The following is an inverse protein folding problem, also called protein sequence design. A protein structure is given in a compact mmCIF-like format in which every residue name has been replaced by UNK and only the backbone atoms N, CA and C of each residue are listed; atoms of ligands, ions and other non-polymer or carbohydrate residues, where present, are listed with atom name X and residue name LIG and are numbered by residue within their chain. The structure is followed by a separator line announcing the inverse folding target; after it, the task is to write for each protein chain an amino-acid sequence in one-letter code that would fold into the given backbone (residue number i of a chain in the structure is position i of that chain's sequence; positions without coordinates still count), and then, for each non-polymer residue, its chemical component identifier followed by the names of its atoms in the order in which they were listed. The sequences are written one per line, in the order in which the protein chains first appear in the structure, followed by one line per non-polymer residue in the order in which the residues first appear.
data_IF_977068126709
#
_entry.id   IF_977068126709
#
_cell.length_a   1.000
_cell.length_b   1.000
_cell.length_c   1.000
_cell.angle_alpha   90.00
_cell.angle_beta   90.00
_cell.angle_gamma   90.00
#
_symmetry.space_group_name_H-M   'P 1'
#
loop_
_entity.id
_entity.type
_entity.pdbx_description
1 polymer ?
#
# COMPACT_ATOMS: atom_id res chain seq x y z
N UNK A 1 -27.89 7.47 17.46
CA UNK A 1 -26.66 8.03 17.87
C UNK A 1 -26.02 9.03 18.53
N UNK A 2 -26.74 9.97 18.32
CA UNK A 2 -25.91 11.36 18.32
C UNK A 2 -26.46 11.67 20.77
N UNK A 3 -27.25 11.01 20.83
CA UNK A 3 -27.38 10.79 22.66
C UNK A 3 -26.72 9.84 22.70
N UNK A 4 -26.26 8.81 22.44
CA UNK A 4 -25.86 7.62 23.34
C UNK A 4 -23.96 8.50 23.04
N UNK A 5 -23.26 9.16 21.97
CA UNK A 5 -21.79 9.89 21.76
C UNK A 5 -21.92 10.73 22.59
N UNK A 6 -23.01 11.64 23.28
CA UNK A 6 -22.91 12.67 24.27
C UNK A 6 -23.02 12.06 25.67
N UNK A 7 -23.37 10.67 26.01
CA UNK A 7 -23.31 9.64 27.02
C UNK A 7 -22.11 9.50 27.35
N UNK A 8 -21.48 8.53 26.71
CA UNK A 8 -19.59 8.49 25.92
C UNK A 8 -18.80 9.26 26.56
N UNK A 9 -19.15 10.34 25.94
CA UNK A 9 -18.04 11.73 26.10
C UNK A 9 -18.67 12.08 27.61
N UNK A 10 -19.66 12.25 28.45
CA UNK A 10 -20.07 12.66 29.78
C UNK A 10 -19.05 11.68 30.49
N UNK A 11 -19.31 10.26 30.17
CA UNK A 11 -18.55 9.19 31.34
C UNK A 11 -17.45 9.07 31.17
N UNK A 12 -16.35 9.21 30.00
CA UNK A 12 -15.66 9.06 29.43
C UNK A 12 -14.90 10.41 30.20
N UNK A 13 -15.13 11.63 30.11
CA UNK A 13 -14.37 13.06 30.27
C UNK A 13 -14.63 13.49 31.75
N UNK A 14 -16.20 13.19 32.32
CA UNK A 14 -16.30 14.12 33.56
C UNK A 14 -16.26 13.00 35.05
N UNK A 15 -16.68 11.38 34.06
CA UNK A 15 -17.19 10.36 35.57
C UNK A 15 -15.79 9.67 35.58
N UNK A 16 -15.49 9.17 34.52
CA UNK A 16 -13.77 8.15 34.61
C UNK A 16 -12.77 8.88 35.37
N UNK A 17 -12.72 10.15 35.47
CA UNK A 17 -11.52 10.58 36.36
C UNK A 17 -12.18 10.45 38.26
N UNK A 18 -12.98 10.18 38.38
CA UNK A 18 -13.66 10.22 39.76
C UNK A 18 -13.31 8.79 40.20
N UNK A 19 -11.98 8.72 41.46
CA UNK A 19 -11.40 7.62 41.50
C UNK A 19 -12.44 6.28 42.11
N UNK A 20 -13.48 6.45 43.16
CA UNK A 20 -14.17 5.19 43.13
C UNK A 20 -15.67 4.77 42.45
N UNK A 21 -15.22 5.48 40.78
CA UNK A 21 -16.55 5.79 39.78
C UNK A 21 -15.38 4.67 38.71
N UNK A 22 -14.21 4.98 38.51
CA UNK A 22 -13.15 4.56 37.63
C UNK A 22 -13.01 3.35 37.28
N UNK A 23 -13.04 2.03 38.50
CA UNK A 23 -13.29 0.81 38.19
C UNK A 23 -14.47 0.13 37.87
N UNK A 24 -15.66 0.30 38.73
CA UNK A 24 -17.13 0.40 37.98
C UNK A 24 -17.34 0.79 36.43
N UNK A 25 -16.87 2.01 36.40
CA UNK A 25 -16.77 2.11 35.02
C UNK A 25 -16.02 1.48 33.62
N UNK A 26 -14.90 1.00 34.09
CA UNK A 26 -14.04 0.09 33.42
C UNK A 26 -14.99 -1.44 33.43
N UNK A 27 -14.98 -1.85 34.42
CA UNK A 27 -15.63 -2.88 34.18
C UNK A 27 -17.25 -3.23 33.62
N UNK A 28 -17.70 -2.22 33.65
CA UNK A 28 -18.71 -2.27 32.78
C UNK A 28 -18.43 -2.06 31.60
N UNK A 29 -17.51 -1.38 30.96
CA UNK A 29 -16.93 -1.13 29.53
C UNK A 29 -16.01 -2.03 29.38
N UNK A 30 -15.62 -3.02 29.88
CA UNK A 30 -15.18 -4.59 29.37
C UNK A 30 -16.27 -5.43 29.17
N UNK A 31 -17.10 -5.42 29.68
CA UNK A 31 -18.18 -6.18 30.08
C UNK A 31 -19.46 -5.48 28.74
N UNK A 32 -19.16 -4.62 28.36
CA UNK A 32 -19.55 -4.10 26.92
C UNK A 32 -19.00 -4.72 25.81
N UNK A 33 -17.60 -4.95 25.71
CA UNK A 33 -16.86 -6.12 24.64
C UNK A 33 -17.33 -7.15 24.05
N UNK A 34 -17.95 -7.86 25.75
CA UNK A 34 -18.31 -9.33 25.46
C UNK A 34 -19.96 -9.22 24.85
N UNK A 35 -20.55 -8.11 25.36
CA UNK A 35 -22.01 -7.67 25.32
C UNK A 35 -21.75 -7.44 23.42
N UNK A 36 -21.09 -6.70 23.15
CA UNK A 36 -21.01 -6.23 21.56
C UNK A 36 -20.78 -7.49 21.15
N UNK A 37 -19.73 -8.51 21.51
CA UNK A 37 -19.53 -9.38 20.66
C UNK A 37 -21.32 -10.57 20.58
N UNK A 38 -21.48 -10.86 21.93
CA UNK A 38 -22.88 -11.53 21.67
C UNK A 38 -24.04 -10.84 20.84
N UNK A 39 -24.15 -9.23 20.84
CA UNK A 39 -25.61 -9.26 20.26
C UNK A 39 -24.70 -9.54 18.57
N UNK A 40 -23.58 -8.79 18.46
CA UNK A 40 -23.31 -8.76 16.93
C UNK A 40 -23.47 -10.13 16.80
N UNK A 41 -22.66 -11.40 16.65
CA UNK A 41 -22.79 -12.76 16.28
C UNK A 41 -24.54 -13.30 16.22
N UNK A 42 -25.47 -12.38 16.90
CA UNK A 42 -27.12 -12.62 17.23
C UNK A 42 -27.38 -11.96 15.42
N UNK A 43 -26.84 -10.45 15.55
CA UNK A 43 -27.22 -10.35 14.29
C UNK A 43 -26.83 -10.38 12.97
N UNK A 44 -25.46 -11.03 12.98
CA UNK A 44 -25.12 -11.95 12.16
C UNK A 44 -25.59 -12.72 11.63
N UNK A 45 -25.99 -13.48 12.52
CA UNK A 45 -26.84 -14.97 12.08
C UNK A 45 -28.47 -14.69 11.65
N UNK A 46 -29.08 -13.21 12.02
CA UNK A 46 -30.36 -13.19 11.39
C UNK A 46 -30.10 -12.51 10.22
N UNK A 47 -28.52 -11.33 9.77
CA UNK A 47 -28.54 -10.90 8.59
C UNK A 47 -28.04 -12.03 7.54
N UNK A 48 -27.46 -13.00 7.58
CA UNK A 48 -27.59 -14.04 7.17
C UNK A 48 -28.68 -15.09 6.70
N UNK A 49 -29.23 -15.41 7.77
CA UNK A 49 -31.08 -15.63 7.51
C UNK A 49 -31.76 -15.34 6.59
N UNK A 50 -32.05 -13.87 6.57
CA UNK A 50 -32.36 -12.95 6.04
C UNK A 50 -32.23 -12.51 4.40
N UNK A 51 -30.60 -12.50 4.06
CA UNK A 51 -30.04 -12.94 2.65
C UNK A 51 -30.34 -14.03 2.32
N UNK A 52 -30.17 -15.47 3.12
CA UNK A 52 -30.85 -16.68 2.43
C UNK A 52 -32.15 -16.62 2.10
N UNK A 53 -33.22 -16.10 2.95
CA UNK A 53 -34.40 -16.43 2.69
C UNK A 53 -35.32 -15.46 1.06
N UNK A 54 -34.16 -14.13 0.84
CA UNK A 54 -34.58 -13.25 -0.17
C UNK A 54 -33.53 -14.32 -1.34
N UNK A 55 -32.69 -14.76 -0.85
CA UNK A 55 -31.99 -15.47 -2.34
C UNK A 55 -33.36 -16.26 -3.00
N UNK A 56 -33.55 -17.20 -1.63
CA UNK A 56 -34.91 -18.48 -2.16
C UNK A 56 -36.29 -17.97 -2.36
N UNK A 57 -36.43 -16.78 -2.31
CA UNK A 57 -37.56 -15.93 -2.50
C UNK A 57 -37.53 -15.85 -4.15
N UNK A 58 -36.44 -15.27 -4.87
CA UNK A 58 -35.69 -14.98 -5.64
C UNK A 58 -35.50 -16.52 -6.95
N UNK A 59 -35.26 -17.36 -6.34
CA UNK A 59 -35.40 -18.66 -7.40
C UNK A 59 -36.69 -18.58 -7.45
N UNK A 60 -37.80 -19.08 -6.45
CA UNK A 60 -38.82 -19.62 -6.43
C UNK A 60 -40.01 -18.30 -7.62
N UNK A 61 -39.39 -17.45 -7.96
CA UNK A 61 -39.97 -16.49 -8.82
C UNK A 61 -39.18 -16.70 -9.89
N UNK A 62 -38.39 -16.75 -9.85
CA UNK A 62 -37.15 -17.07 -11.49
C UNK A 62 -38.19 -18.42 -11.66
N UNK A 63 -38.46 -19.51 -11.23
CA UNK A 63 -39.04 -20.95 -11.12
C UNK A 63 -40.51 -20.66 -12.09
N UNK A 64 -41.48 -19.65 -11.04
CA UNK A 64 -42.87 -19.44 -11.41
C UNK A 64 -42.82 -18.64 -13.10
N UNK A 65 -41.54 -17.69 -13.85
CA UNK A 65 -41.63 -16.78 -14.99
C UNK A 65 -41.03 -17.42 -16.08
N UNK A 66 -41.02 -18.89 -15.64
CA UNK A 66 -40.53 -19.74 -16.68
C UNK A 66 -41.53 -20.43 -17.94
N UNK A 67 -42.78 -20.47 -17.91
CA UNK A 67 -43.99 -21.01 -18.34
C UNK A 67 -44.90 -19.98 -19.63
N UNK A 68 -44.47 -18.65 -19.42
CA UNK A 68 -44.89 -17.98 -20.71
C UNK A 68 -43.44 -17.37 -22.22
N UNK A 69 -43.83 -18.64 -22.69
CA UNK A 69 -42.66 -18.15 -23.96
C UNK A 69 -43.00 -17.08 -25.15
N UNK A 70 -42.17 -16.08 -25.29
CA UNK A 70 -41.80 -15.64 -26.40
C UNK A 70 -40.27 -15.60 -26.57
N UNK A 71 -40.00 -15.89 -27.29
CA UNK A 71 -38.26 -15.45 -27.86
C UNK A 71 -37.62 -13.66 -28.29
N UNK A 72 -37.24 -13.22 -27.72
CA UNK A 72 -36.82 -12.10 -27.90
C UNK A 72 -34.84 -11.80 -27.80
N UNK A 73 -34.76 -11.78 -28.84
CA UNK A 73 -32.90 -11.08 -28.82
C UNK A 73 -31.78 -10.80 -28.08
N UNK A 74 -31.23 -12.13 -28.05
CA UNK A 74 -29.82 -12.05 -27.27
C UNK A 74 -28.35 -10.69 -28.18
N UNK A 75 -28.92 -10.04 -27.27
CA UNK A 75 -27.25 -8.71 -27.20
C UNK A 75 -27.55 -8.26 -25.99
N UNK A 76 -28.84 -7.20 -25.01
CA UNK A 76 -28.61 -6.92 -24.01
C UNK A 76 -28.86 -7.96 -22.72
N UNK A 77 -29.05 -9.08 -23.16
CA UNK A 77 -29.13 -9.86 -21.52
C UNK A 77 -27.85 -10.05 -20.41
N UNK A 78 -26.37 -10.10 -21.36
CA UNK A 78 -25.42 -10.02 -20.63
C UNK A 78 -24.76 -8.80 -19.89
N UNK A 79 -25.48 -7.61 -19.86
CA UNK A 79 -25.34 -6.53 -18.93
C UNK A 79 -26.27 -6.62 -17.75
N UNK A 80 -27.85 -7.52 -17.94
CA UNK A 80 -28.44 -6.84 -16.66
C UNK A 80 -28.51 -7.84 -15.80
N UNK A 81 -27.90 -8.93 -16.11
CA UNK A 81 -27.41 -10.06 -15.14
C UNK A 81 -26.56 -9.71 -14.18
N UNK A 82 -25.37 -9.26 -15.02
CA UNK A 82 -24.07 -8.96 -13.95
C UNK A 82 -24.28 -7.38 -12.92
N UNK A 83 -25.54 -6.86 -13.57
CA UNK A 83 -26.26 -5.80 -12.61
C UNK A 83 -26.87 -6.37 -11.44
N UNK A 84 -27.82 -7.23 -11.80
CA UNK A 84 -28.46 -8.15 -10.90
C UNK A 84 -27.45 -8.59 -9.57
N UNK A 85 -26.31 -9.57 -10.21
CA UNK A 85 -25.62 -10.07 -9.13
C UNK A 85 -24.67 -8.93 -8.27
N UNK A 86 -25.00 -7.74 -9.26
CA UNK A 86 -24.05 -6.83 -8.24
C UNK A 86 -24.86 -6.01 -6.96
N UNK A 87 -26.07 -6.01 -6.79
CA UNK A 87 -27.20 -5.20 -6.38
C UNK A 87 -27.05 -6.43 -5.35
N UNK A 88 -27.20 -7.52 -5.12
CA UNK A 88 -27.10 -8.51 -4.19
C UNK A 88 -26.22 -8.27 -3.52
N UNK A 89 -25.10 -8.67 -3.89
CA UNK A 89 -23.61 -8.53 -3.58
C UNK A 89 -23.97 -6.97 -2.33
N UNK A 90 -24.18 -5.98 -2.98
CA UNK A 90 -24.08 -4.57 -2.38
C UNK A 90 -25.21 -4.83 -0.82
N UNK A 91 -26.53 -5.43 -1.22
CA UNK A 91 -27.73 -5.78 -0.01
C UNK A 91 -26.58 -6.47 1.37
N UNK A 92 -26.29 -7.83 0.24
CA UNK A 92 -25.55 -8.40 1.77
C UNK A 92 -24.52 -7.24 2.07
N UNK A 93 -23.75 -6.91 1.98
CA UNK A 93 -22.97 -5.99 2.59
C UNK A 93 -23.54 -5.07 3.40
N UNK A 94 -24.74 -4.28 2.72
CA UNK A 94 -25.41 -3.80 4.11
C UNK A 94 -26.27 -4.22 5.38
N UNK A 95 -26.43 -5.64 4.57
CA UNK A 95 -26.79 -6.04 6.12
C UNK A 95 -25.43 -7.06 7.21
N UNK A 96 -24.64 -7.05 6.44
CA UNK A 96 -23.42 -7.22 7.67
C UNK A 96 -23.21 -5.71 8.31
N UNK A 97 -23.17 -4.79 7.65
CA UNK A 97 -22.45 -3.60 8.06
C UNK A 97 -23.36 -3.32 9.25
N UNK A 98 -24.86 -3.73 9.03
CA UNK A 98 -25.81 -3.03 10.15
C UNK A 98 -25.50 -4.08 10.98
N UNK A 99 -25.17 -5.25 11.11
CA UNK A 99 -24.73 -6.39 12.05
C UNK A 99 -23.72 -5.80 12.87
N UNK A 100 -22.64 -5.38 12.19
CA UNK A 100 -21.47 -4.58 12.65
C UNK A 100 -21.28 -3.25 13.42
N UNK A 101 -22.21 -2.98 13.31
CA UNK A 101 -22.31 -1.52 14.10
C UNK A 101 -23.51 -1.35 15.08
N UNK A 102 -24.13 -2.70 15.05
CA UNK A 102 -24.45 -3.07 16.29
C UNK A 102 -24.11 -3.75 17.08
N UNK A 103 -22.63 -4.71 17.18
CA UNK A 103 -21.97 -5.28 17.45
C UNK A 103 -20.84 -4.15 18.29
N UNK A 104 -20.71 -3.29 17.66
CA UNK A 104 -19.63 -2.05 17.86
C UNK A 104 -20.57 -1.24 18.88
N UNK A 105 -21.26 -0.68 19.18
CA UNK A 105 -22.15 0.07 19.51
C UNK A 105 -22.18 0.00 21.42
N UNK A 106 -22.23 -1.14 22.22
CA UNK A 106 -22.02 -1.16 23.10
C UNK A 106 -20.07 -1.57 23.36
N UNK A 107 -19.51 -1.63 23.04
CA UNK A 107 -17.67 -1.49 22.70
C UNK A 107 -17.50 0.17 22.68
N UNK A 108 -18.29 1.18 22.08
CA UNK A 108 -17.68 1.82 22.12
C UNK A 108 -17.52 3.12 23.63
N UNK A 109 -17.78 2.87 24.32
CA UNK A 109 -17.42 3.13 25.76
C UNK A 109 -15.68 2.62 26.06
N UNK A 110 -15.70 1.20 25.95
CA UNK A 110 -14.56 1.35 25.91
C UNK A 110 -13.47 1.81 24.99
N UNK A 111 -13.54 1.77 23.88
CA UNK A 111 -13.04 2.85 22.70
C UNK A 111 -12.57 4.13 23.87
N UNK A 112 -13.42 4.38 23.66
CA UNK A 112 -13.25 5.91 24.51
C UNK A 112 -12.48 5.77 25.66
N UNK A 113 -12.52 5.20 26.46
CA UNK A 113 -11.67 5.18 27.45
C UNK A 113 -10.11 4.72 27.91
N UNK A 114 -10.03 3.90 26.45
CA UNK A 114 -8.45 3.54 25.85
C UNK A 114 -7.87 5.24 25.49
N UNK A 115 -8.42 6.23 24.94
CA UNK A 115 -8.30 7.17 24.72
C UNK A 115 -7.63 8.52 26.47
N UNK A 116 -7.87 7.94 26.72
CA UNK A 116 -8.06 8.19 28.68
C UNK A 116 -6.91 7.37 29.17
N UNK A 117 -6.80 6.18 29.18
CA UNK A 117 -6.07 5.07 29.87
C UNK A 117 -5.42 3.95 28.80
N UNK A 118 -4.30 4.31 28.40
CA UNK A 118 -3.52 3.52 27.26
C UNK A 118 -3.50 2.25 27.86
N UNK A 119 -3.66 1.82 29.44
CA UNK A 119 -3.36 0.33 30.09
C UNK A 119 -4.83 -0.54 29.24
N UNK A 120 -5.51 0.06 28.72
CA UNK A 120 -6.63 -0.55 28.08
C UNK A 120 -6.63 -1.37 26.70
N UNK A 121 -5.38 -0.78 26.37
CA UNK A 121 -5.41 -1.23 24.20
C UNK A 121 -5.09 -2.10 24.27
N UNK A 122 -4.16 -3.27 25.08
CA UNK A 122 -4.42 -4.48 24.87
C UNK A 122 -5.66 -5.33 24.80
N UNK A 123 -6.59 -5.08 25.90
CA UNK A 123 -7.82 -5.62 25.89
C UNK A 123 -8.87 -5.18 24.19
N UNK A 124 -8.68 -4.28 24.13
CA UNK A 124 -9.32 -3.40 22.87
C UNK A 124 -8.93 -4.72 21.80
N UNK A 125 -7.56 -4.95 21.35
CA UNK A 125 -7.00 -5.74 20.24
C UNK A 125 -7.20 -7.36 20.40
N UNK A 126 -7.81 -7.87 21.69
CA UNK A 126 -7.64 -9.33 22.38
C UNK A 126 -9.11 -8.84 21.70
N UNK A 127 -10.67 -8.43 21.98
CA UNK A 127 -11.72 -8.17 21.81
C UNK A 127 -11.72 -8.25 20.46
N UNK A 128 -11.02 -7.53 19.87
CA UNK A 128 -11.11 -7.41 18.15
C UNK A 128 -10.43 -9.04 17.47
N UNK A 129 -9.81 -9.72 18.00
CA UNK A 129 -9.33 -10.79 17.85
C UNK A 129 -10.68 -11.77 18.15
N UNK A 130 -11.16 -11.68 18.91
CA UNK A 130 -12.05 -12.57 19.53
C UNK A 130 -13.46 -12.44 18.28
N UNK A 131 -13.89 -11.14 18.08
CA UNK A 131 -14.82 -10.91 16.94
C UNK A 131 -14.87 -11.96 15.76
N UNK A 132 -16.22 -11.92 14.81
CA UNK A 132 -16.04 -13.00 13.95
C UNK A 132 -15.46 -12.03 12.61
N UNK A 133 -15.08 -12.80 11.55
CA UNK A 133 -14.28 -11.86 10.72
C UNK A 133 -14.87 -10.62 9.90
N UNK A 134 -16.23 -10.93 9.80
CA UNK A 134 -17.16 -10.17 9.36
C UNK A 134 -17.88 -8.74 9.96
N UNK A 135 -17.53 -9.05 11.43
CA UNK A 135 -17.71 -7.56 11.94
C UNK A 135 -17.10 -6.98 12.42
N UNK A 136 -15.37 -7.16 12.10
CA UNK A 136 -14.24 -6.87 12.73
C UNK A 136 -14.31 -5.49 12.04
N UNK A 137 -14.50 -5.33 10.75
CA UNK A 137 -14.36 -4.02 9.64
C UNK A 137 -15.42 -2.94 10.74
N UNK A 138 -16.10 -2.97 11.30
CA UNK A 138 -17.13 -2.33 11.87
C UNK A 138 -16.35 -1.50 12.73
N UNK A 139 -15.29 -2.45 13.59
CA UNK A 139 -14.10 -1.47 14.54
C UNK A 139 -12.93 -1.04 14.39
N UNK A 140 -13.10 -0.71 13.35
CA UNK A 140 -11.86 -0.34 11.83
C UNK A 140 -11.84 1.58 12.56
N UNK A 141 -13.36 1.53 12.11
CA UNK A 141 -13.21 2.94 11.98
C UNK A 141 -13.30 3.95 13.91
N UNK A 142 -13.98 3.40 14.88
CA UNK A 142 -13.14 4.06 16.07
C UNK A 142 -12.11 3.89 16.91
N UNK A 143 -11.49 2.90 16.45
CA UNK A 143 -9.94 2.47 16.30
C UNK A 143 -9.36 3.45 15.62
N UNK A 144 -9.57 3.73 14.46
CA UNK A 144 -8.82 4.78 14.00
C UNK A 144 -8.98 6.02 14.54
N UNK A 145 -9.66 6.31 14.77
CA UNK A 145 -10.25 7.56 15.64
C UNK A 145 -9.47 8.02 17.20
N UNK A 146 -9.29 6.86 17.45
CA UNK A 146 -8.67 6.20 19.04
C UNK A 146 -7.45 6.50 18.68
N UNK A 147 -6.61 6.08 17.54
CA UNK A 147 -5.30 5.72 16.84
C UNK A 147 -5.07 7.64 16.82
N UNK A 148 -5.58 8.43 16.04
CA UNK A 148 -5.15 9.43 15.50
C UNK A 148 -5.24 10.41 17.30
N UNK A 149 -5.97 10.20 18.13
CA UNK A 149 -6.33 10.88 19.77
C UNK A 149 -5.40 10.53 20.07
N UNK A 150 -4.84 9.63 19.36
CA UNK A 150 -3.32 8.64 21.06
C UNK A 150 -2.31 9.57 20.40
N UNK A 151 -1.96 9.44 19.08
CA UNK A 151 -1.08 9.46 18.34
C UNK A 151 0.12 9.33 18.26
N UNK A 152 1.13 9.38 17.43
CA UNK A 152 2.30 8.62 17.15
C UNK A 152 3.45 8.83 17.99
N UNK A 153 3.44 9.00 19.15
CA UNK A 153 4.20 8.92 20.39
C UNK A 153 3.95 8.12 21.71
N UNK A 154 2.54 7.40 21.44
CA UNK A 154 2.33 6.25 22.55
C UNK A 154 3.10 5.16 22.47
N UNK A 155 3.06 4.86 23.51
CA UNK A 155 4.55 3.79 23.82
C UNK A 155 3.18 2.43 23.67
N UNK A 156 2.84 2.51 24.37
CA UNK A 156 1.75 1.59 24.91
C UNK A 156 1.00 0.86 23.14
N UNK A 157 0.84 2.03 22.18
CA UNK A 157 0.18 1.42 20.84
C UNK A 157 1.35 1.28 20.15
N UNK A 158 2.42 1.39 20.25
CA UNK A 158 4.04 0.81 19.22
C UNK A 158 4.17 -0.35 19.90
N UNK A 159 3.95 -0.93 21.60
CA UNK A 159 4.91 -2.25 21.98
C UNK A 159 3.43 -2.33 21.24
N UNK A 160 2.37 -2.70 21.03
CA UNK A 160 1.13 -3.37 20.51
C UNK A 160 1.58 -3.71 19.04
N UNK A 161 1.96 -2.55 18.34
CA UNK A 161 2.18 -2.88 16.82
C UNK A 161 3.87 -3.79 16.56
N UNK A 162 4.60 -3.39 17.62
CA UNK A 162 6.12 -4.59 17.33
C UNK A 162 5.09 -6.18 17.98
N UNK A 163 4.21 -6.09 18.73
CA UNK A 163 4.01 -7.27 19.49
C UNK A 163 2.62 -7.76 19.07
N UNK A 164 1.65 -8.06 17.95
CA UNK A 164 0.50 -8.00 17.51
C UNK A 164 -0.07 -9.06 18.12
N UNK A 165 -1.30 -9.23 19.06
CA UNK A 165 -2.15 -10.09 19.21
C UNK A 165 -2.57 -11.13 18.56
N UNK A 166 -2.89 -12.15 18.23
CA UNK A 166 -3.18 -13.89 17.68
C UNK A 166 -4.45 -12.67 17.02
N UNK A 167 -4.54 -12.63 15.40
CA UNK A 167 -5.93 -12.61 15.26
C UNK A 167 -6.27 -10.85 14.80
N UNK A 168 -5.48 -10.01 15.16
CA UNK A 168 -5.63 -8.53 15.59
C UNK A 168 -4.54 -7.70 14.37
N UNK A 169 -3.58 -8.83 13.53
CA UNK A 169 -2.58 -7.76 12.68
C UNK A 169 -3.93 -7.32 11.40
N UNK A 170 -4.66 -7.55 11.21
CA UNK A 170 -5.41 -6.39 10.49
C UNK A 170 -5.38 -5.01 10.77
N UNK A 171 -6.04 -4.95 12.09
CA UNK A 171 -6.56 -3.67 13.03
C UNK A 171 -4.76 -2.66 12.86
N UNK A 172 -3.87 -3.87 13.50
CA UNK A 172 -2.65 -3.08 13.98
C UNK A 172 -2.35 -2.31 12.64
N UNK A 173 -2.19 -3.20 11.72
CA UNK A 173 -1.71 -2.34 10.15
C UNK A 173 -2.29 -1.08 9.75
N UNK A 174 -3.73 -1.19 10.16
CA UNK A 174 -4.33 0.42 10.08
C UNK A 174 -4.33 1.30 11.10
N UNK A 175 -4.29 1.06 12.14
CA UNK A 175 -3.55 1.88 12.98
C UNK A 175 -1.82 1.97 12.89
N UNK A 176 -0.98 1.25 11.97
CA UNK A 176 -0.07 1.65 11.73
C UNK A 176 0.22 2.71 10.91
N UNK A 177 -0.66 2.80 9.82
CA UNK A 177 -1.24 3.49 8.36
C UNK A 177 -2.02 5.01 9.40
N UNK A 178 -2.76 5.10 10.24
CA UNK A 178 -3.35 6.06 10.89
C UNK A 178 -2.11 6.86 11.06
N UNK A 179 -1.53 6.04 12.34
CA UNK A 179 -0.54 6.98 13.06
C UNK A 179 1.07 7.70 11.79
N UNK A 180 1.24 6.70 11.00
CA UNK A 180 2.05 7.24 9.84
C UNK A 180 1.64 8.70 9.16
N UNK A 181 0.70 8.11 8.68
CA UNK A 181 -0.38 9.65 7.84
C UNK A 181 -0.58 10.89 8.48
N UNK A 182 -0.28 10.81 10.25
CA UNK A 182 -0.34 11.94 11.10
C UNK A 182 0.95 11.94 11.38
N UNK A 183 2.10 11.39 11.54
CA UNK A 183 3.25 11.27 11.89
C UNK A 183 4.08 12.77 11.47
N UNK A 184 4.85 13.25 11.86
CA UNK A 184 5.93 14.36 11.72
C UNK A 184 7.01 13.45 10.83
N UNK A 185 7.57 13.89 9.88
CA UNK A 185 9.05 13.88 9.38
C UNK A 185 10.04 14.47 9.61
N UNK A 186 11.06 13.76 10.24
CA UNK A 186 10.91 12.14 10.54
C UNK A 186 10.19 11.58 11.89
N UNK A 187 9.20 10.32 11.47
CA UNK A 187 8.56 9.79 12.72
C UNK A 187 9.40 9.39 13.83
N UNK A 188 8.58 9.23 15.20
CA UNK A 188 9.41 9.25 16.43
C UNK A 188 9.76 7.71 16.18
N UNK A 189 10.82 7.73 17.10
CA UNK A 189 11.71 6.79 17.20
C UNK A 189 11.14 4.80 17.60
N UNK A 190 10.33 5.50 18.64
CA UNK A 190 9.17 4.71 18.96
C UNK A 190 8.18 3.80 18.03
N UNK A 191 7.63 4.24 16.88
CA UNK A 191 7.19 3.89 16.09
C UNK A 191 7.64 3.30 14.53
N UNK A 192 9.39 3.81 14.16
CA UNK A 192 9.79 3.06 13.90
C UNK A 192 10.46 1.82 14.01
N UNK A 193 10.90 1.98 15.40
CA UNK A 193 11.10 0.40 16.15
C UNK A 193 10.04 -0.30 16.40
N UNK A 194 8.72 -0.10 16.51
CA UNK A 194 7.56 -1.21 16.28
C UNK A 194 7.40 -1.73 14.61
N UNK A 195 7.62 -0.65 13.93
CA UNK A 195 7.52 -1.47 12.67
C UNK A 195 8.21 -2.50 12.09
N UNK A 196 9.83 -1.83 12.76
CA UNK A 196 10.89 -2.80 12.60
C UNK A 196 10.49 -3.90 12.89
N UNK A 197 10.45 -4.06 14.17
CA UNK A 197 9.96 -5.69 15.01
C UNK A 197 8.82 -6.04 14.48
N UNK A 198 7.78 -5.50 14.29
CA UNK A 198 6.56 -6.11 12.82
C UNK A 198 7.21 -6.93 11.64
N UNK A 199 7.93 -6.11 11.48
CA UNK A 199 8.49 -6.77 10.17
C UNK A 199 9.04 -7.75 10.26
N UNK A 200 9.61 -7.46 11.30
CA UNK A 200 10.56 -8.84 12.12
C UNK A 200 9.89 -10.50 12.14
N UNK A 201 9.27 -10.04 12.95
CA UNK A 201 8.05 -10.96 13.04
C UNK A 201 7.12 -11.57 12.31
N UNK A 202 6.79 -11.00 11.16
CA UNK A 202 6.09 -11.22 9.99
C UNK A 202 6.70 -11.64 8.58
N UNK A 203 7.70 -12.39 8.90
CA UNK A 203 8.56 -12.75 7.92
C UNK A 203 9.54 -12.08 7.42
N UNK A 204 9.59 -10.77 7.87
CA UNK A 204 10.74 -9.92 7.04
C UNK A 204 9.72 -9.08 5.92
N UNK A 205 8.25 -9.03 6.00
CA UNK A 205 7.37 -8.12 5.22
C UNK A 205 7.73 -7.05 5.51
N UNK A 206 8.53 -6.52 4.05
CA UNK A 206 8.69 -4.97 4.38
C UNK A 206 7.74 -4.09 4.04
N UNK A 207 6.25 -4.24 3.73
CA UNK A 207 4.81 -3.62 3.72
C UNK A 207 4.77 -2.87 4.58
N UNK A 208 5.04 -3.40 6.07
CA UNK A 208 4.81 -2.38 7.28
C UNK A 208 5.79 -1.36 7.14
N UNK A 209 6.48 -1.25 7.14
CA UNK A 209 7.52 -0.06 6.39
C UNK A 209 7.20 0.99 5.52
N UNK A 210 6.84 0.57 4.74
CA UNK A 210 6.48 1.82 3.41
C UNK A 210 5.52 2.65 3.76
N UNK A 211 4.41 2.66 4.83
CA UNK A 211 4.13 4.06 5.53
C UNK A 211 4.96 5.13 5.84
N UNK A 212 6.00 5.03 6.44
CA UNK A 212 6.99 5.18 7.36
C UNK A 212 8.55 5.41 6.44
N UNK A 213 8.28 5.19 5.00
CA UNK A 213 9.42 5.13 4.16
C UNK A 213 10.34 6.84 4.34
N UNK A 214 9.33 8.02 4.52
CA UNK A 214 10.09 9.20 4.46
C UNK A 214 10.76 9.57 5.59
N UNK A 215 10.65 8.44 6.87
CA UNK A 215 11.09 9.07 7.99
C UNK A 215 12.98 8.26 7.84
N UNK A 216 13.13 7.19 7.45
CA UNK A 216 14.67 6.65 6.87
C UNK A 216 15.42 7.49 6.00
N UNK A 217 16.27 7.12 6.57
CA UNK A 217 17.97 7.96 6.00
C UNK A 217 17.90 7.36 4.37
N UNK A 218 18.97 8.26 3.65
CA UNK A 218 18.97 7.39 2.12
C UNK A 218 19.70 5.88 2.19
N UNK A 219 20.92 5.80 2.68
CA UNK A 219 21.38 4.54 3.12
C UNK A 219 20.15 3.75 3.08
N UNK A 220 19.59 3.61 4.38
CA UNK A 220 18.31 2.51 4.50
C UNK A 220 17.15 2.37 3.38
N UNK A 221 17.39 3.61 2.59
CA UNK A 221 15.79 3.98 1.72
C UNK A 221 16.35 2.55 0.56
N UNK A 222 17.43 3.29 0.26
CA UNK A 222 18.24 2.05 -0.60
C UNK A 222 18.41 0.46 -0.46
N UNK A 223 18.89 0.02 0.52
CA UNK A 223 18.56 -0.84 0.97
C UNK A 223 17.31 -1.63 1.14
N UNK A 224 16.42 -1.04 1.43
CA UNK A 224 14.39 -1.22 1.43
C UNK A 224 14.34 -1.33 -0.18
N UNK A 225 14.73 -0.48 -0.97
CA UNK A 225 14.30 -0.76 -2.54
C UNK A 225 14.09 -1.86 -3.02
N UNK A 226 15.23 -2.93 -3.01
CA UNK A 226 14.97 -3.99 -3.75
C UNK A 226 13.87 -5.13 -2.87
N UNK A 227 13.95 -4.87 -1.55
CA UNK A 227 12.73 -5.39 -0.86
C UNK A 227 11.40 -4.97 -1.15
N UNK A 228 11.13 -3.93 -1.60
CA UNK A 228 9.76 -3.20 -2.35
C UNK A 228 9.38 -3.79 -3.75
N UNK A 229 10.27 -3.62 -4.34
CA UNK A 229 10.06 -3.83 -5.32
C UNK A 229 9.99 -5.36 -5.79
N UNK A 230 10.12 -6.53 -4.99
CA UNK A 230 10.09 -7.47 -4.58
C UNK A 230 9.02 -8.04 -4.01
N UNK A 231 8.36 -7.43 -2.90
CA UNK A 231 6.99 -7.38 -2.36
C UNK A 231 5.59 -7.00 -3.37
N UNK A 232 5.46 -6.14 -4.29
CA UNK A 232 5.47 -5.85 -5.81
C UNK A 232 4.99 -4.45 -6.31
N UNK A 233 4.54 -4.27 -6.99
CA UNK A 233 4.44 -3.30 -7.96
C UNK A 233 2.92 -2.21 -7.00
N UNK A 234 2.22 -2.53 -6.46
CA UNK A 234 1.22 -1.74 -5.39
C UNK A 234 2.37 -1.22 -4.32
N UNK A 235 2.61 -1.96 -3.54
CA UNK A 235 3.64 -1.69 -2.51
C UNK A 235 5.19 -0.43 -3.13
N UNK A 236 5.69 -0.97 -4.16
CA UNK A 236 6.54 -0.02 -4.93
C UNK A 236 5.76 1.42 -5.11
N UNK A 237 4.96 1.25 -5.76
CA UNK A 237 3.96 2.33 -5.93
C UNK A 237 3.62 3.16 -5.02
N UNK A 238 2.88 2.81 -3.61
CA UNK A 238 2.45 3.46 -2.48
C UNK A 238 3.78 3.88 -1.86
N UNK A 239 5.32 3.13 -1.77
CA UNK A 239 6.27 3.63 -1.79
C UNK A 239 6.89 4.77 -2.62
N UNK A 240 7.08 5.02 -3.76
CA UNK A 240 7.13 6.05 -4.72
C UNK A 240 6.45 7.12 -4.50
N UNK A 241 5.07 7.20 -4.31
CA UNK A 241 4.48 8.56 -3.91
C UNK A 241 3.98 8.77 -2.86
N UNK A 242 4.60 7.53 -1.65
CA UNK A 242 5.32 8.33 -0.27
C UNK A 242 6.48 9.52 -0.59
N UNK A 243 7.61 8.98 -0.98
CA UNK A 243 8.60 9.61 -1.15
C UNK A 243 8.61 10.59 -1.97
N UNK A 244 7.68 11.15 -3.38
CA UNK A 244 7.41 11.93 -4.06
C UNK A 244 6.52 12.61 -3.86
N UNK A 245 5.61 12.85 -2.52
CA UNK A 245 4.91 13.52 -1.56
C UNK A 245 5.45 14.79 -0.76
N UNK A 246 6.52 14.15 -0.29
CA UNK A 246 7.48 15.10 0.29
C UNK A 246 7.96 16.28 -0.60
N UNK A 247 8.29 17.82 -0.20
CA UNK A 247 8.66 18.80 -0.82
C UNK A 247 10.19 18.54 -1.04
N UNK A 248 10.17 19.05 -2.33
CA UNK A 248 11.98 19.44 -2.88
C UNK A 248 13.16 19.24 -1.58
N UNK A 249 12.64 20.63 -0.74
CA UNK A 249 13.73 21.53 0.07
C UNK A 249 13.99 20.31 1.41
N UNK A 250 12.86 19.45 1.65
CA UNK A 250 13.04 18.29 2.60
C UNK A 250 13.10 17.09 2.29
N UNK A 251 12.75 16.96 0.93
CA UNK A 251 13.15 15.59 0.41
C UNK A 251 14.72 14.66 0.88
N UNK A 252 14.84 13.67 1.14
CA UNK A 252 15.67 12.59 1.42
C UNK A 252 16.53 12.14 0.03
N UNK A 253 15.31 11.88 -1.23
CA UNK A 253 15.89 11.26 -2.28
C UNK A 253 15.07 12.63 -3.18
N UNK A 254 16.18 13.28 -4.07
CA UNK A 254 15.26 13.69 -5.21
C UNK A 254 14.61 12.82 -6.19
N UNK A 255 13.93 13.03 -7.46
CA UNK A 255 13.51 12.28 -8.13
C UNK A 255 14.28 11.49 -9.45
N UNK A 256 15.55 12.33 -9.04
CA UNK A 256 16.76 11.47 -10.46
C UNK A 256 17.32 11.20 -8.86
N UNK A 257 17.30 10.87 -7.88
CA UNK A 257 18.55 9.91 -6.97
C UNK A 257 17.65 8.53 -6.95
N UNK A 258 15.74 8.71 -6.65
CA UNK A 258 14.66 7.70 -6.87
C UNK A 258 14.96 6.39 -8.27
N UNK A 259 15.14 7.69 -9.61
CA UNK A 259 15.67 6.75 -10.75
C UNK A 259 16.40 6.03 -10.82
N UNK A 260 18.11 6.45 -10.41
CA UNK A 260 18.80 5.98 -10.18
C UNK A 260 18.81 4.67 -9.25
N UNK A 261 18.26 4.84 -8.42
CA UNK A 261 18.38 3.86 -7.14
C UNK A 261 17.93 2.33 -7.26
N UNK A 262 16.46 2.63 -8.19
CA UNK A 262 15.74 1.63 -8.65
C UNK A 262 16.62 1.15 -9.99
N UNK A 263 17.63 1.91 -10.79
CA UNK A 263 18.35 0.93 -11.66
C UNK A 263 19.58 0.19 -10.84
N UNK A 264 20.15 0.92 -9.69
CA UNK A 264 20.85 0.17 -8.83
C UNK A 264 20.49 -1.31 -8.52
N UNK A 265 19.49 -1.32 -8.23
CA UNK A 265 19.01 -2.95 -7.71
C UNK A 265 19.99 -3.84 -8.87
N UNK A 266 20.36 -5.21 -8.01
CA UNK A 266 20.98 -5.79 -8.95
C UNK A 266 19.90 -7.28 -8.78
N UNK A 267 19.96 -7.74 -9.85
CA UNK A 267 18.79 -8.96 -10.24
C UNK A 267 19.39 -10.10 -9.63
N UNK A 268 18.82 -11.04 -9.09
CA UNK A 268 19.43 -12.23 -8.90
C UNK A 268 20.27 -12.10 -6.85
N UNK A 269 20.59 -13.11 -6.48
CA UNK A 269 21.66 -13.07 -5.22
C UNK A 269 20.90 -12.60 -4.15
N UNK A 270 21.40 -11.83 -3.47
CA UNK A 270 20.32 -11.18 -1.74
C UNK A 270 19.63 -10.72 -1.91
N UNK A 271 19.46 -9.52 -2.73
CA UNK A 271 17.48 -8.92 -3.33
C UNK A 271 16.85 -9.79 -4.01
N UNK A 272 17.20 -10.97 -4.58
CA UNK A 272 15.78 -12.06 -5.17
C UNK A 272 15.04 -11.44 -5.65
N UNK A 273 15.23 -10.46 -6.71
CA UNK A 273 15.04 -9.14 -7.26
C UNK A 273 14.75 -10.17 -8.98
N UNK A 274 13.61 -10.25 -9.36
CA UNK A 274 14.07 -10.31 -11.22
C UNK A 274 13.95 -9.80 -11.91
N UNK A 275 14.09 -9.78 -13.20
CA UNK A 275 14.11 -8.69 -14.19
C UNK A 275 12.90 -8.17 -14.46
N UNK A 276 11.70 -8.77 -14.53
CA UNK A 276 10.37 -8.61 -14.53
C UNK A 276 10.02 -7.27 -13.65
N UNK A 277 10.30 -7.84 -12.37
CA UNK A 277 10.07 -7.26 -11.51
C UNK A 277 10.93 -5.38 -11.26
N UNK A 278 11.83 -5.67 -11.85
CA UNK A 278 12.66 -4.46 -12.02
C UNK A 278 12.20 -3.54 -13.20
N UNK A 279 11.86 -4.11 -14.41
CA UNK A 279 11.03 -3.59 -15.45
C UNK A 279 9.64 -2.95 -15.45
N UNK A 280 8.72 -3.31 -14.14
CA UNK A 280 7.61 -2.96 -13.44
C UNK A 280 7.88 -1.86 -13.04
N UNK A 281 8.94 -1.71 -11.71
CA UNK A 281 9.28 -0.81 -10.91
C UNK A 281 9.74 0.78 -11.58
N UNK A 282 10.89 0.20 -12.84
CA UNK A 282 10.95 1.19 -13.64
C UNK A 282 9.57 1.96 -14.64
N UNK A 283 8.82 0.96 -14.70
CA UNK A 283 7.47 1.52 -15.54
C UNK A 283 6.87 2.35 -14.88
N UNK A 284 6.67 1.75 -13.32
CA UNK A 284 5.93 2.77 -12.81
C UNK A 284 6.68 4.06 -12.07
N UNK A 285 7.87 4.18 -12.49
CA UNK A 285 8.02 6.16 -12.55
C UNK A 285 7.75 6.29 -13.68
N UNK A 286 8.08 5.98 -14.61
CA UNK A 286 7.51 6.00 -16.29
C UNK A 286 6.21 6.84 -16.11
N UNK A 287 5.06 6.16 -15.55
CA UNK A 287 3.82 6.44 -15.17
C UNK A 287 3.33 7.81 -14.68
N UNK A 288 5.05 8.43 -14.06
CA UNK A 288 4.87 9.81 -13.42
C UNK A 288 4.99 10.70 -13.87
N UNK A 289 4.64 11.11 -15.33
CA UNK A 289 5.69 12.06 -16.21
C UNK A 289 5.46 13.31 -16.15
N UNK A 290 4.77 13.75 -14.85
CA UNK A 290 4.41 15.14 -14.46
C UNK A 290 6.44 15.26 -13.15
N UNK A 291 6.33 14.38 -12.45
CA UNK A 291 7.47 13.79 -11.58
C UNK A 291 8.86 13.75 -12.49
N UNK A 292 9.08 12.31 -13.08
CA UNK A 292 10.11 12.06 -14.19
C UNK A 292 10.01 12.59 -15.35
N UNK A 293 10.17 13.93 -15.63
CA UNK A 293 10.27 15.03 -16.33
C UNK A 293 11.45 14.63 -17.92
N UNK A 294 11.47 14.47 -18.85
CA UNK A 294 12.78 14.65 -19.68
C UNK A 294 14.00 15.23 -19.08
N UNK A 295 14.06 16.35 -18.67
CA UNK A 295 14.93 16.70 -18.00
C UNK A 295 15.24 15.92 -16.87
N UNK A 296 14.74 15.50 -15.84
CA UNK A 296 15.19 14.08 -14.48
C UNK A 296 15.68 12.95 -15.36
N UNK A 297 15.01 12.41 -16.40
CA UNK A 297 15.02 11.30 -17.03
C UNK A 297 16.61 11.56 -17.73
N UNK A 298 16.95 12.77 -18.69
CA UNK A 298 18.32 12.92 -18.95
C UNK A 298 19.47 13.23 -17.96
N UNK A 299 19.33 13.45 -16.45
CA UNK A 299 19.65 13.70 -15.78
C UNK A 299 20.64 12.85 -15.09
N UNK A 300 19.18 11.61 -14.66
CA UNK A 300 19.19 10.36 -14.13
C UNK A 300 20.12 9.30 -15.47
N UNK A 301 19.93 9.74 -16.51
CA UNK A 301 20.50 8.89 -17.75
C UNK A 301 22.30 9.66 -17.95
N UNK A 302 22.73 10.82 -17.78
CA UNK A 302 23.93 11.08 -17.92
C UNK A 302 24.95 10.60 -16.56
N UNK A 303 24.10 10.43 -15.29
CA UNK A 303 24.78 10.14 -14.40
C UNK A 303 25.17 8.46 -14.45
N UNK A 304 24.31 7.88 -14.75
CA UNK A 304 24.19 6.19 -14.50
C UNK A 304 25.05 5.71 -15.38
N UNK A 305 25.03 6.72 -16.74
CA UNK A 305 26.25 6.31 -18.37
C UNK A 305 27.52 6.06 -17.67
N UNK A 306 27.79 7.25 -16.64
CA UNK A 306 29.21 6.82 -16.00
C UNK A 306 29.76 5.93 -15.06
N UNK A 307 28.50 5.73 -14.86
CA UNK A 307 28.93 4.25 -13.54
C UNK A 307 29.46 3.03 -13.89
N UNK A 308 30.04 2.20 -13.05
CA UNK A 308 30.78 0.80 -13.48
C UNK A 308 30.29 -0.01 -11.97
N UNK A 309 29.54 -1.28 -12.46
CA UNK A 309 29.19 -1.62 -13.73
C UNK A 309 27.75 -1.04 -14.48
N UNK A 310 27.73 -0.67 -15.37
CA UNK A 310 26.65 0.03 -16.35
C UNK A 310 25.44 -0.85 -15.44
N UNK A 311 24.48 0.31 -15.33
CA UNK A 311 23.05 -0.45 -14.94
C UNK A 311 22.37 -1.36 -15.59
N UNK A 312 21.74 -2.55 -15.24
CA UNK A 312 21.25 -3.54 -16.59
C UNK A 312 20.13 -3.21 -17.51
N UNK A 313 19.22 -2.47 -16.93
CA UNK A 313 18.10 -1.94 -17.63
C UNK A 313 18.56 -0.59 -18.17
N UNK A 314 19.78 0.16 -18.57
CA UNK A 314 20.25 1.27 -18.50
C UNK A 314 19.76 1.86 -20.47
N UNK A 315 20.19 0.65 -21.04
CA UNK A 315 19.59 0.91 -22.39
C UNK A 315 18.22 0.76 -23.03
N UNK A 316 17.78 -0.03 -21.93
CA UNK A 316 15.98 -0.05 -22.30
C UNK A 316 15.42 0.81 -21.88
N UNK A 317 15.95 2.01 -20.42
CA UNK A 317 15.74 3.21 -20.37
C UNK A 317 15.90 4.39 -21.00
N UNK A 318 16.92 4.40 -21.82
CA UNK A 318 17.27 5.05 -23.10
C UNK A 318 16.34 5.03 -23.93
N UNK A 319 15.99 3.61 -24.37
CA UNK A 319 15.19 3.74 -25.69
C UNK A 319 13.30 3.92 -24.98
N UNK A 320 13.26 3.60 -23.83
CA UNK A 320 11.92 4.14 -23.58
C UNK A 320 11.72 5.84 -23.14
N UNK A 321 12.44 6.58 -22.87
CA UNK A 321 12.69 7.69 -22.55
C UNK A 321 12.79 8.42 -23.71
N UNK A 322 13.09 7.99 -24.98
CA UNK A 322 13.25 8.77 -26.45
C UNK A 322 11.95 8.45 -26.70
N UNK A 323 11.12 7.26 -26.55
CA UNK A 323 9.84 7.17 -27.11
C UNK A 323 8.55 8.04 -26.25
N UNK A 324 8.67 7.88 -25.08
CA UNK A 324 8.18 9.11 -24.61
C UNK A 324 8.64 10.77 -24.72
N UNK A 325 9.71 10.83 -24.95
CA UNK A 325 10.28 11.91 -24.97
C UNK A 325 11.17 12.59 -26.67
N UNK A 326 10.29 12.45 -27.19
CA UNK A 326 11.10 12.36 -29.24
C UNK A 326 12.15 13.84 -28.91
N UNK A 327 12.01 14.93 -28.14
CA UNK A 327 13.20 16.00 -28.01
C UNK A 327 14.46 15.04 -27.61
N UNK A 328 14.45 14.35 -26.88
CA UNK A 328 16.07 13.36 -26.44
C UNK A 328 16.70 13.16 -27.09
N UNK A 329 16.34 12.78 -28.71
CA UNK A 329 17.18 12.14 -30.01
C UNK A 329 18.31 12.79 -29.56
N UNK A 330 18.53 13.70 -29.44
CA UNK A 330 20.37 14.68 -29.75
C UNK A 330 21.22 14.10 -28.20
N UNK A 331 20.31 13.79 -27.20
CA UNK A 331 20.81 13.68 -26.18
C UNK A 331 21.23 12.22 -25.88
N UNK A 332 20.65 11.19 -26.87
CA UNK A 332 20.75 10.00 -26.87
C UNK A 332 21.58 9.49 -27.78
N UNK A 333 22.02 10.15 -29.01
CA UNK A 333 23.16 10.62 -29.38
C UNK A 333 24.67 10.37 -29.07
N UNK A 334 24.57 11.37 -28.02
CA UNK A 334 25.53 11.91 -27.08
C UNK A 334 25.56 10.64 -26.15
N UNK A 335 24.58 10.01 -25.26
CA UNK A 335 24.81 9.09 -24.35
C UNK A 335 25.67 7.69 -25.41
N UNK A 336 24.93 7.25 -26.36
CA UNK A 336 25.81 6.42 -27.76
C UNK A 336 27.29 6.53 -27.62
N UNK A 337 27.35 7.97 -28.03
CA UNK A 337 28.81 7.79 -28.28
C UNK A 337 29.74 8.06 -26.60
N UNK A 338 29.37 8.47 -25.78
CA UNK A 338 30.13 8.14 -24.57
C UNK A 338 30.09 6.85 -23.83
N UNK A 339 29.23 5.82 -24.89
CA UNK A 339 29.41 4.19 -24.66
C UNK A 339 30.47 3.99 -25.08
N UNK A 340 30.28 3.88 -26.44
CA UNK A 340 31.39 3.94 -27.56
C UNK A 340 32.53 4.17 -26.72
N UNK A 341 33.14 5.30 -26.55
CA UNK A 341 34.21 5.49 -25.50
C UNK A 341 34.91 4.63 -24.76
N UNK A 342 33.56 4.34 -23.15
CA UNK A 342 33.63 3.34 -22.80
C UNK A 342 33.84 1.69 -23.09
N UNK A 343 33.89 1.63 -24.46
CA UNK A 343 34.11 0.55 -24.97
C UNK A 343 32.81 -0.64 -24.73
N UNK A 344 31.53 -0.03 -24.72
CA UNK A 344 30.12 -1.01 -24.90
C UNK A 344 29.90 -2.38 -25.39
N UNK A 345 30.75 -2.31 -26.31
CA UNK A 345 30.70 -3.71 -26.99
C UNK A 345 31.65 -4.58 -26.07
N UNK A 346 32.45 -4.55 -24.82
CA UNK A 346 33.20 -5.40 -23.92
C UNK A 346 32.17 -5.49 -22.98
N UNK A 347 31.19 -5.00 -23.18
CA UNK A 347 30.26 -4.97 -21.65
C UNK A 347 29.36 -6.24 -21.89
N UNK A 348 28.13 -6.20 -20.83
CA UNK A 348 27.18 -7.54 -21.15
C UNK A 348 26.72 -7.42 -21.93
N UNK A 349 26.01 -8.29 -22.67
CA UNK A 349 25.22 -8.73 -24.13
C UNK A 349 24.16 -7.62 -24.17
N UNK A 350 23.50 -7.99 -23.31
CA UNK A 350 22.25 -7.02 -23.36
C UNK A 350 22.37 -5.83 -23.60
N UNK A 351 23.19 -5.31 -22.83
CA UNK A 351 23.91 -3.99 -22.89
C UNK A 351 24.00 -3.41 -24.58
N UNK A 352 24.73 -4.28 -25.16
CA UNK A 352 25.45 -4.15 -26.52
C UNK A 352 23.99 -4.51 -27.65
N UNK A 353 23.53 -5.60 -27.41
CA UNK A 353 22.29 -5.47 -27.84
C UNK A 353 21.32 -4.63 -28.00
N UNK A 354 20.93 -3.77 -27.26
CA UNK A 354 20.39 -2.46 -26.59
C UNK A 354 21.21 -1.24 -27.28
N UNK A 355 22.06 -1.00 -27.23
CA UNK A 355 23.02 -0.20 -27.75
C UNK A 355 22.81 -0.44 -29.18
N UNK A 356 22.71 -1.47 -30.14
CA UNK A 356 22.89 -1.27 -31.65
C UNK A 356 21.02 -1.18 -31.71
N UNK A 357 20.34 -1.65 -30.66
CA UNK A 357 18.60 -1.47 -31.35
C UNK A 357 19.15 0.68 -31.15
N UNK A 358 19.26 0.95 -30.24
CA UNK A 358 19.36 2.44 -30.29
C UNK A 358 20.06 3.29 -31.53
N UNK A 359 21.20 2.51 -32.13
CA UNK A 359 22.05 2.94 -32.97
C UNK A 359 20.97 2.94 -34.26
N UNK A 360 20.39 1.71 -34.61
CA UNK A 360 19.63 1.96 -35.57
C UNK A 360 18.54 2.82 -35.80
N UNK A 361 17.92 2.82 -34.58
CA UNK A 361 16.75 3.88 -34.52
C UNK A 361 17.06 5.41 -35.06
N UNK A 362 18.44 5.68 -34.48
CA UNK A 362 19.09 6.88 -35.00
C UNK A 362 19.80 7.25 -36.31
N UNK A 363 19.56 5.90 -36.87
CA UNK A 363 20.22 6.12 -38.12
C UNK A 363 19.51 7.12 -39.13
N UNK A 364 19.97 7.50 -40.30
CA UNK A 364 21.54 7.73 -40.37
C UNK A 364 22.44 8.51 -39.39
N UNK A 365 22.26 8.80 -38.51
CA UNK A 365 22.99 9.97 -37.68
C UNK A 365 23.82 9.26 -37.35
N UNK A 366 23.65 8.43 -36.38
CA UNK A 366 24.19 6.72 -35.78
C UNK A 366 25.71 6.53 -36.34
N UNK A 367 25.82 6.63 -37.92
CA UNK A 367 26.67 5.84 -38.65
C UNK A 367 28.20 6.26 -38.09
N UNK A 368 28.27 7.85 -37.94
CA UNK A 368 29.71 8.09 -37.45
C UNK A 368 30.46 7.38 -36.14
N UNK A 369 29.03 6.38 -35.12
CA UNK A 369 29.96 5.82 -34.01
C UNK A 369 30.35 4.65 -34.43
N UNK A 370 29.92 4.17 -35.35
CA UNK A 370 30.71 2.29 -36.30
C UNK A 370 31.77 2.96 -36.80
N UNK A 371 32.36 4.29 -36.84
CA UNK A 371 33.54 4.08 -37.47
C UNK A 371 34.68 4.11 -36.40
N UNK A 372 34.63 4.48 -34.89
CA UNK A 372 35.12 4.17 -34.22
C UNK A 372 35.11 3.51 -33.27
N UNK A 373 34.44 2.47 -33.93
CA UNK A 373 34.32 0.78 -33.54
C UNK A 373 35.74 -0.24 -33.94
N UNK A 374 36.34 -0.72 -33.06
CA UNK A 374 37.48 -1.36 -33.58
C UNK A 374 37.24 -2.71 -34.83
N UNK A 375 37.89 -3.37 -35.33
CA UNK A 375 37.67 -3.79 -36.85
C UNK A 375 36.84 -5.20 -36.51
N UNK A 376 37.09 -6.15 -35.73
CA UNK A 376 36.62 -7.49 -35.04
C UNK A 376 35.11 -6.75 -34.46
N UNK A 377 34.64 -5.84 -34.07
CA UNK A 377 32.86 -5.75 -33.38
C UNK A 377 32.13 -5.38 -34.50
N UNK A 378 32.56 -4.90 -36.05
CA UNK A 378 31.63 -4.42 -36.80
C UNK A 378 30.88 -5.67 -37.84
#
# INVERSE_FOLDING_TARGET
EAVRGKAIRLIANRLHPVKHLAQDIEAYAKAGLERGRTIGLQALEDAKALVQRDAAVKEEAVEHEGDDGAAKDDADAMDATDAAALVEIAEKVDHIAKAGDTAVGPMLLYCALCARNYALLPGLFEAYASLDEELRLALHRPVNGLARAVGPNCLELCEIIASPPEGSLPLVVECLETLASISSIPAPTALLDAAEALCESQNKDVAYLAPLVCSFDEERIRDLLPQFIKAGVGIFSSVLDALLSVPEDEAVLSPVAIFIAVHEVQTGGDSGVNLKQLVDACSTCFERPDVFTPQVLASAMQQMVEQTPLPLLFMRTVIQAETVAPQLKEFTLGLLRTLVNRQVWKMDKNIWEGFLRCAKRAAPRSFPLFTDLPAPTL
#
